data_IF_042369410823
#
_entry.id   IF_042369410823
#
_cell.length_a   1.000
_cell.length_b   1.000
_cell.length_c   1.000
_cell.angle_alpha   90.00
_cell.angle_beta   90.00
_cell.angle_gamma   90.00
#
_symmetry.space_group_name_H-M   'P 1'
#
loop_
_entity.id
_entity.type
_entity.pdbx_description
1 polymer ?
#
# COMPACT_ATOMS: atom_id res chain seq x y z
N UNK A 1 -9.68 11.08 0.42
CA UNK A 1 -9.00 9.76 0.82
C UNK A 1 -8.06 9.71 1.63
N UNK A 2 -8.16 9.30 2.42
CA UNK A 2 -6.71 8.95 3.63
C UNK A 2 -5.18 8.60 3.19
N UNK A 3 -4.19 9.27 3.61
CA UNK A 3 -2.81 8.78 3.26
C UNK A 3 -2.29 8.11 4.17
N UNK A 4 -3.00 8.04 5.36
CA UNK A 4 -2.29 7.19 6.53
C UNK A 4 -2.95 5.69 6.98
N UNK A 5 -2.93 5.10 7.22
CA UNK A 5 -3.41 3.49 7.55
C UNK A 5 -4.01 3.80 9.26
N UNK A 6 -5.42 3.47 9.57
CA UNK A 6 -5.65 3.57 10.50
C UNK A 6 -6.27 2.28 11.21
N UNK A 7 -5.66 1.90 12.03
CA UNK A 7 -5.85 1.26 13.34
C UNK A 7 -7.23 0.84 14.70
N UNK A 8 -8.10 2.11 14.29
CA UNK A 8 -8.92 2.99 15.07
C UNK A 8 -9.88 4.06 14.32
N UNK A 9 -11.00 3.55 14.58
CA UNK A 9 -12.25 4.22 14.36
C UNK A 9 -12.16 5.14 13.35
N UNK A 10 -13.37 5.50 12.96
CA UNK A 10 -13.41 6.65 12.00
C UNK A 10 -12.80 8.17 12.61
N UNK A 11 -13.29 8.24 13.58
CA UNK A 11 -13.00 9.41 14.70
C UNK A 11 -11.33 9.61 14.85
N UNK A 12 -10.22 9.17 14.42
CA UNK A 12 -8.75 8.94 13.98
C UNK A 12 -8.32 9.96 13.17
N UNK A 13 -9.70 10.28 12.14
CA UNK A 13 -9.22 10.55 10.66
C UNK A 13 -9.57 11.54 10.34
N UNK A 14 -10.24 12.82 11.13
CA UNK A 14 -10.59 14.21 10.60
C UNK A 14 -10.16 15.21 11.90
N UNK A 15 -8.86 16.07 11.24
CA UNK A 15 -8.67 16.84 10.97
C UNK A 15 -9.95 17.96 10.45
N UNK A 16 -10.95 17.93 11.82
CA UNK A 16 -11.36 19.42 11.58
C UNK A 16 -10.73 20.78 12.59
N UNK A 17 -10.67 21.50 11.81
CA UNK A 17 -10.16 22.92 12.77
C UNK A 17 -10.54 22.65 14.27
N UNK A 18 -11.41 22.12 14.80
CA UNK A 18 -11.73 22.23 16.39
C UNK A 18 -11.87 21.30 16.83
N UNK A 19 -11.18 20.00 15.77
CA UNK A 19 -10.58 18.48 17.31
C UNK A 19 -9.14 18.43 17.07
N UNK A 20 -9.01 18.06 18.47
CA UNK A 20 -7.64 17.52 18.76
C UNK A 20 -7.87 15.94 18.27
N UNK A 21 -6.66 15.60 17.29
CA UNK A 21 -6.66 14.18 16.36
C UNK A 21 -6.47 13.06 17.59
N UNK A 22 -7.64 12.22 18.13
CA UNK A 22 -7.27 11.47 18.98
C UNK A 22 -6.71 10.18 18.32
N UNK A 23 -5.23 9.82 18.73
CA UNK A 23 -4.86 8.69 18.51
C UNK A 23 -4.84 7.62 19.33
N UNK A 24 -4.94 6.05 18.94
CA UNK A 24 -5.39 4.94 20.46
C UNK A 24 -3.71 4.75 20.43
N UNK A 25 -3.77 3.75 21.50
CA UNK A 25 -2.24 3.43 22.02
C UNK A 25 -1.48 2.62 20.60
N UNK A 26 -2.06 1.99 19.68
CA UNK A 26 -1.75 0.77 18.80
C UNK A 26 -1.15 2.26 17.50
N UNK A 27 -1.76 3.00 17.19
CA UNK A 27 -1.26 4.45 16.28
C UNK A 27 -0.38 5.26 16.58
N UNK A 28 -0.05 5.46 18.24
CA UNK A 28 1.03 6.23 19.14
C UNK A 28 2.17 5.27 18.60
N UNK A 29 2.12 3.96 18.73
CA UNK A 29 2.95 2.92 18.56
C UNK A 29 3.90 2.40 17.69
N UNK A 30 2.55 2.39 16.31
CA UNK A 30 3.01 2.70 15.28
C UNK A 30 3.78 4.02 14.37
N UNK A 31 3.51 5.15 14.70
CA UNK A 31 4.35 6.36 14.90
C UNK A 31 5.46 6.15 15.31
N UNK A 32 5.99 6.12 16.21
CA UNK A 32 6.89 5.85 17.24
C UNK A 32 7.97 4.51 16.01
N UNK A 33 7.40 3.72 15.99
CA UNK A 33 8.22 2.29 15.53
C UNK A 33 8.27 2.59 14.27
N UNK A 34 7.74 3.75 13.03
CA UNK A 34 8.29 4.17 12.11
C UNK A 34 9.21 5.08 12.35
N UNK A 35 9.38 5.89 13.22
CA UNK A 35 10.47 6.89 13.28
C UNK A 35 11.72 6.28 13.61
N UNK A 36 11.44 5.01 14.40
CA UNK A 36 12.92 4.48 14.62
C UNK A 36 13.64 3.41 13.90
N UNK A 37 12.45 3.57 12.59
CA UNK A 37 12.69 2.41 11.34
C UNK A 37 12.55 0.89 12.17
N UNK A 38 11.52 0.96 12.80
CA UNK A 38 11.29 -0.72 13.32
C UNK A 38 9.92 -0.92 12.41
N UNK A 39 10.09 -1.99 12.03
CA UNK A 39 8.95 -2.00 11.18
C UNK A 39 8.14 -3.52 11.82
N UNK A 40 6.78 -3.49 12.16
CA UNK A 40 6.22 -4.94 12.63
C UNK A 40 6.10 -5.59 11.55
N UNK A 41 6.20 -6.51 11.88
CA UNK A 41 5.60 -7.76 10.73
C UNK A 41 3.97 -8.00 10.89
N UNK A 42 3.68 -8.44 12.10
CA UNK A 42 2.08 -7.67 12.04
C UNK A 42 1.23 -6.70 13.06
N UNK A 43 0.17 -6.78 12.66
CA UNK A 43 -0.38 -5.71 13.12
C UNK A 43 -0.45 -5.81 14.67
N UNK A 44 -0.59 -7.20 15.32
CA UNK A 44 -0.36 -7.39 16.88
C UNK A 44 0.89 -7.44 17.79
N UNK A 45 1.94 -7.16 16.64
CA UNK A 45 2.98 -6.65 17.35
C UNK A 45 3.09 -5.53 17.90
N UNK A 46 2.32 -4.35 17.45
CA UNK A 46 1.59 -3.27 18.25
C UNK A 46 1.61 -3.71 19.71
N UNK A 47 0.81 -4.28 20.06
CA UNK A 47 0.63 -4.67 21.77
C UNK A 47 2.35 -4.82 22.23
N UNK A 48 3.26 -5.31 22.11
CA UNK A 48 4.47 -5.56 22.66
C UNK A 48 5.09 -4.26 23.09
N UNK A 49 5.84 -4.71 23.92
CA UNK A 49 6.23 -3.32 24.42
C UNK A 49 7.68 -3.18 23.30
N UNK A 50 7.54 -1.49 23.05
CA UNK A 50 8.40 -0.92 21.97
C UNK A 50 10.03 -1.25 22.26
N UNK A 51 10.32 -0.80 23.49
CA UNK A 51 11.25 -1.25 24.67
C UNK A 51 11.12 -2.50 25.29
N UNK A 52 12.92 -3.00 25.50
CA UNK A 52 13.04 -3.93 26.40
C UNK A 52 13.05 -3.55 28.10
N UNK A 53 13.31 -2.02 27.66
CA UNK A 53 13.29 -1.04 28.93
C UNK A 53 12.05 -0.39 28.66
N UNK A 54 11.17 -0.48 30.33
CA UNK A 54 10.22 -0.17 31.39
C UNK A 54 10.31 1.36 31.70
N UNK A 55 11.71 1.92 31.86
CA UNK A 55 12.03 3.24 31.80
C UNK A 55 11.56 4.21 30.33
N UNK A 56 11.91 3.87 29.72
CA UNK A 56 11.51 4.41 27.85
C UNK A 56 10.17 3.66 28.21
N UNK A 57 9.88 3.40 28.17
CA UNK A 57 8.51 2.97 28.03
C UNK A 57 7.30 3.94 28.75
N UNK A 58 7.55 3.84 30.17
CA UNK A 58 6.73 4.73 31.05
C UNK A 58 7.09 6.13 30.54
N UNK A 59 8.64 6.48 29.91
CA UNK A 59 8.36 8.10 29.31
C UNK A 59 7.75 8.50 28.28
N UNK A 60 7.58 7.36 27.50
CA UNK A 60 6.87 7.40 26.36
C UNK A 60 5.38 7.59 26.50
N UNK A 61 5.09 6.90 27.92
CA UNK A 61 3.56 6.99 27.92
C UNK A 61 2.92 8.27 28.88
N UNK A 62 4.37 8.73 29.68
CA UNK A 62 3.86 10.41 30.17
C UNK A 62 3.59 11.14 28.94
N UNK A 63 5.01 11.32 28.38
CA UNK A 63 5.09 12.33 26.84
C UNK A 63 3.95 11.90 26.15
N UNK A 64 2.94 10.63 25.83
CA UNK A 64 1.71 10.88 24.94
C UNK A 64 0.46 10.62 25.89
N UNK A 65 0.82 10.92 27.22
CA UNK A 65 -0.73 11.08 27.85
C UNK A 65 -1.42 11.75 27.66
N UNK A 66 -1.55 13.57 27.01
CA UNK A 66 -2.33 14.18 26.80
C UNK A 66 -2.99 14.05 25.83
N UNK A 67 -2.40 13.61 24.76
CA UNK A 67 -2.93 13.30 23.09
C UNK A 67 -3.57 11.80 22.91
N UNK A 68 -3.36 10.82 24.12
CA UNK A 68 -4.27 9.78 24.20
C UNK A 68 -5.46 9.99 24.88
N UNK A 69 -6.40 9.83 24.21
CA UNK A 69 -7.61 9.04 25.37
C UNK A 69 -7.79 7.74 25.21
N UNK A 70 -7.86 7.27 26.05
CA UNK A 70 -7.90 6.11 26.52
C UNK A 70 -9.29 4.73 25.63
N UNK A 71 -8.83 4.72 24.28
CA UNK A 71 -9.43 4.24 23.23
C UNK A 71 -8.75 2.92 23.24
N UNK A 72 -8.89 1.68 24.14
CA UNK A 72 -8.05 0.64 23.72
C UNK A 72 -8.76 -0.47 23.01
N UNK A 73 -7.86 -0.73 21.89
CA UNK A 73 -8.57 -1.92 20.79
C UNK A 73 -9.01 -2.80 21.59
N UNK A 74 -10.39 -3.55 21.22
CA UNK A 74 -11.06 -4.23 21.86
C UNK A 74 -11.09 -5.62 21.14
N UNK A 75 -10.11 -6.63 21.58
CA UNK A 75 -10.18 -7.72 20.56
C UNK A 75 -11.50 -8.62 20.65
N UNK A 76 -12.10 -9.58 19.68
CA UNK A 76 -13.32 -10.30 19.79
C UNK A 76 -12.67 -11.30 20.29
N UNK A 77 -12.73 -12.62 21.23
CA UNK A 77 -12.28 -13.56 20.94
C UNK A 77 -13.28 -14.80 20.26
N UNK A 78 -12.83 -16.15 20.21
CA UNK A 78 -13.60 -17.26 19.37
C UNK A 78 -15.11 -17.32 19.75
N UNK A 79 -15.10 -16.92 21.22
CA UNK A 79 -16.63 -16.90 21.71
C UNK A 79 -17.50 -15.80 21.68
N UNK A 80 -16.44 -14.64 21.13
CA UNK A 80 -17.26 -13.11 21.22
C UNK A 80 -17.45 -12.27 22.52
N UNK A 81 -16.65 -12.77 23.25
CA UNK A 81 -15.90 -11.87 24.31
C UNK A 81 -15.05 -11.16 24.06
N UNK A 82 -15.17 -9.78 24.60
CA UNK A 82 -14.71 -8.43 24.47
C UNK A 82 -13.06 -8.47 25.55
N UNK A 83 -11.84 -8.55 24.71
CA UNK A 83 -10.92 -9.06 25.38
C UNK A 83 -9.73 -7.73 25.25
N UNK A 84 -9.60 -7.63 26.10
CA UNK A 84 -8.51 -5.77 26.00
C UNK A 84 -6.97 -6.13 26.38
N UNK A 85 -6.02 -5.27 25.50
CA UNK A 85 -4.63 -5.69 25.66
C UNK A 85 -4.51 -4.91 26.91
N UNK A 86 -5.12 -4.90 28.41
CA UNK A 86 -4.59 -4.35 29.32
C UNK A 86 -3.26 -4.44 30.10
N UNK A 87 -3.04 -6.46 29.82
CA UNK A 87 -1.58 -6.92 30.41
C UNK A 87 -1.37 -7.74 29.42
N UNK A 88 -0.02 -8.00 29.77
CA UNK A 88 0.89 -9.00 28.67
C UNK A 88 0.48 -10.59 28.84
N UNK A 89 -0.48 -10.95 29.72
CA UNK A 89 -1.81 -12.42 29.29
C UNK A 89 -2.60 -12.15 28.14
N UNK A 90 -3.33 -11.37 28.50
CA UNK A 90 -4.36 -10.69 27.45
C UNK A 90 -3.60 -10.48 25.97
N UNK A 91 -2.43 -9.78 25.86
CA UNK A 91 -1.74 -9.45 24.35
C UNK A 91 -1.52 -10.71 24.11
N UNK A 92 -0.29 -12.07 25.05
CA UNK A 92 -0.21 -13.32 24.53
C UNK A 92 -1.18 -13.82 24.27
N UNK A 93 -2.45 -13.64 24.58
CA UNK A 93 -3.99 -14.61 23.94
C UNK A 93 -4.31 -14.07 22.54
N UNK A 94 -4.23 -12.69 22.44
CA UNK A 94 -4.64 -12.28 20.98
C UNK A 94 -3.56 -12.53 20.35
N UNK A 95 -2.09 -12.32 20.53
CA UNK A 95 -1.25 -12.70 19.36
C UNK A 95 -1.55 -13.95 19.06
N UNK A 96 -1.45 -15.37 20.14
CA UNK A 96 -1.73 -16.39 20.05
C UNK A 96 -2.94 -17.26 19.04
N UNK A 97 -4.44 -16.28 19.30
CA UNK A 97 -5.10 -16.79 18.85
C UNK A 97 -5.14 -16.14 16.83
N UNK A 98 -4.50 -15.36 16.77
CA UNK A 98 -4.24 -14.47 15.11
C UNK A 98 -3.12 -15.75 14.72
N UNK A 99 -2.18 -15.88 15.18
CA UNK A 99 -1.38 -17.08 15.04
C UNK A 99 -2.10 -17.84 14.58
N UNK A 100 -2.56 -18.31 15.34
CA UNK A 100 -3.45 -19.88 15.14
C UNK A 100 -4.31 -19.57 14.23
N UNK A 101 -5.02 -18.44 13.60
CA UNK A 101 -5.63 -18.29 12.52
C UNK A 101 -4.80 -18.35 11.31
N UNK A 102 -3.94 -17.83 11.26
CA UNK A 102 -2.87 -17.43 10.27
C UNK A 102 -2.38 -19.02 10.09
N UNK A 103 -1.91 -19.76 10.84
CA UNK A 103 -1.23 -20.85 10.95
C UNK A 103 -2.56 -22.15 9.96
N UNK A 104 -3.80 -21.59 10.18
CA UNK A 104 -4.66 -22.49 9.69
C UNK A 104 -5.20 -21.94 8.43
N UNK A 105 -5.28 -20.94 8.32
CA UNK A 105 -5.07 -20.84 6.82
C UNK A 105 -3.79 -20.83 5.65
N UNK A 106 -2.95 -20.75 6.34
CA UNK A 106 -1.69 -21.06 5.75
C UNK A 106 -1.55 -22.85 5.21
N UNK A 107 -2.17 -23.64 6.13
CA UNK A 107 -2.65 -24.96 5.69
C UNK A 107 -3.96 -24.77 4.84
N UNK A 108 -4.85 -24.68 4.58
CA UNK A 108 -5.94 -24.32 3.75
C UNK A 108 -5.58 -23.48 2.78
N UNK A 109 -5.02 -22.44 2.21
CA UNK A 109 -4.59 -22.25 1.20
C UNK A 109 -4.58 -22.50 0.15
N UNK A 110 -3.54 -23.89 0.08
CA UNK A 110 -2.63 -24.78 -0.75
C UNK A 110 -4.01 -25.89 -1.22
N UNK A 111 -4.88 -26.32 -0.23
CA UNK A 111 -5.80 -27.15 0.03
C UNK A 111 -7.45 -26.59 -1.05
N UNK A 112 -7.20 -25.17 -0.83
CA UNK A 112 -8.44 -24.45 -1.62
C UNK A 112 -8.12 -24.52 -3.04
N UNK A 113 -6.70 -24.49 -3.52
CA UNK A 113 -6.20 -24.36 -4.84
C UNK A 113 -6.33 -25.25 -5.30
N UNK A 114 -6.46 -26.56 -4.64
CA UNK A 114 -6.75 -28.04 -5.42
C UNK A 114 -7.71 -28.27 -5.34
N UNK A 115 -8.85 -27.55 -4.60
CA UNK A 115 -10.12 -27.96 -4.67
C UNK A 115 -10.68 -28.25 -6.34
N UNK A 116 -11.48 -29.31 -6.44
CA UNK A 116 -12.25 -29.46 -7.86
C UNK A 116 -13.22 -28.00 -8.17
N UNK A 117 -13.55 -27.39 -6.93
CA UNK A 117 -14.86 -25.94 -7.30
C UNK A 117 -13.54 -24.94 -8.31
N UNK A 118 -12.59 -24.88 -7.71
CA UNK A 118 -11.68 -23.75 -8.81
C UNK A 118 -10.68 -24.49 -9.99
N UNK A 119 -10.63 -25.17 -10.40
CA UNK A 119 -10.37 -26.63 -11.76
C UNK A 119 -9.45 -25.58 -11.90
N UNK A 120 -8.48 -25.40 -11.88
CA UNK A 120 -7.29 -24.52 -12.00
C UNK A 120 -6.11 -25.48 -13.05
N UNK A 121 -5.25 -24.92 -13.58
CA UNK A 121 -4.18 -25.77 -14.50
C UNK A 121 -3.07 -26.25 -13.88
N UNK A 122 -2.50 -25.07 -13.07
CA UNK A 122 -1.31 -25.11 -12.23
C UNK A 122 -1.54 -24.49 -10.38
N UNK A 123 -2.45 -26.02 -10.26
CA UNK A 123 -3.10 -25.45 -8.67
C UNK A 123 -1.71 -25.26 -7.27
N UNK A 124 -0.49 -26.02 -7.78
CA UNK A 124 0.49 -25.94 -7.01
C UNK A 124 1.54 -25.06 -6.57
N UNK A 125 1.45 -24.36 -8.08
CA UNK A 125 2.28 -23.01 -8.69
C UNK A 125 1.33 -21.42 -8.15
N UNK A 126 -0.23 -21.57 -8.20
CA UNK A 126 -0.88 -20.89 -7.42
C UNK A 126 -0.99 -20.46 -6.34
N UNK A 127 -1.14 -21.88 -5.60
CA UNK A 127 -0.34 -22.12 -4.35
C UNK A 127 0.41 -20.76 -3.62
N UNK A 128 1.58 -21.60 -4.27
CA UNK A 128 2.73 -20.91 -3.35
C UNK A 128 2.69 -19.61 -4.06
N UNK A 129 1.82 -18.62 -5.07
CA UNK A 129 1.95 -17.63 -5.28
C UNK A 129 0.94 -16.83 -3.94
N UNK A 130 -0.22 -17.43 -3.67
CA UNK A 130 -1.04 -17.30 -3.24
C UNK A 130 -0.92 -17.09 -1.58
N UNK A 131 0.09 -18.07 -1.28
CA UNK A 131 1.01 -18.13 0.45
C UNK A 131 2.09 -16.83 0.51
N UNK A 132 2.90 -16.01 -0.49
CA UNK A 132 3.41 -15.37 -0.73
C UNK A 132 2.60 -14.21 -0.42
N UNK A 133 1.82 -13.98 -1.35
CA UNK A 133 0.78 -12.84 -1.42
C UNK A 133 -0.20 -12.65 0.00
N UNK A 134 -0.37 -13.82 0.57
CA UNK A 134 -1.13 -13.52 2.12
C UNK A 134 -0.05 -13.07 3.00
N UNK A 135 1.18 -14.05 3.32
CA UNK A 135 2.25 -12.87 3.74
C UNK A 135 1.88 -11.34 3.75
N UNK A 136 2.64 -11.50 2.32
CA UNK A 136 2.20 -9.76 2.13
C UNK A 136 1.31 -8.98 2.86
N UNK A 137 0.29 -9.23 2.71
CA UNK A 137 -1.45 -8.63 2.64
C UNK A 137 -1.60 -8.92 4.28
N UNK A 138 -0.30 -9.86 5.10
CA UNK A 138 -0.68 -9.46 6.35
C UNK A 138 0.11 -8.72 7.07
N UNK A 139 1.42 -8.54 6.42
CA UNK A 139 2.38 -7.56 6.77
C UNK A 139 1.99 -6.21 6.69
N UNK A 140 0.65 -6.14 5.87
CA UNK A 140 -0.05 -4.79 5.42
C UNK A 140 -1.26 -4.72 5.43
N UNK A 141 -1.75 -5.79 6.86
CA UNK A 141 -3.31 -5.52 6.72
C UNK A 141 -3.69 -4.55 7.20
N UNK A 142 -3.37 -3.30 8.09
CA UNK A 142 -3.79 -2.45 8.44
C UNK A 142 -4.01 -0.99 7.04
N UNK A 143 -3.52 -1.57 5.83
CA UNK A 143 -4.11 -0.75 4.70
C UNK A 143 -5.97 -1.59 3.93
N UNK A 144 -5.85 -2.99 4.65
CA UNK A 144 -6.75 -3.28 4.23
C UNK A 144 -7.34 -3.43 5.23
N UNK A 145 -8.08 -2.46 6.47
CA UNK A 145 -9.21 -1.91 7.70
C UNK A 145 -9.52 -3.04 8.44
N UNK A 146 -8.10 -3.97 8.58
CA UNK A 146 -8.56 -4.89 9.43
C UNK A 146 -9.61 -6.09 9.34
N UNK A 147 -9.78 -6.64 7.61
CA UNK A 147 -10.28 -7.34 7.17
C UNK A 147 -10.58 -8.66 7.95
N UNK A 148 -11.57 -9.40 7.92
CA UNK A 148 -11.00 -10.65 8.67
C UNK A 148 -10.26 -11.84 7.48
N UNK A 149 -9.31 -12.30 8.57
CA UNK A 149 -8.37 -12.73 7.82
C UNK A 149 -8.30 -13.70 6.91
N UNK A 150 -9.74 -14.43 6.72
CA UNK A 150 -10.23 -15.98 5.77
C UNK A 150 -10.33 -14.33 4.58
N UNK A 151 -10.62 -13.22 4.55
CA UNK A 151 -11.03 -12.69 3.47
C UNK A 151 -9.76 -12.17 2.54
N UNK A 152 -8.99 -11.90 3.61
CA UNK A 152 -7.25 -11.51 3.33
C UNK A 152 -6.89 -12.83 2.54
N UNK A 153 -7.23 -13.84 3.15
CA UNK A 153 -6.55 -15.31 2.58
C UNK A 153 -7.09 -15.76 1.11
N UNK A 154 -8.40 -15.34 1.32
CA UNK A 154 -9.30 -15.28 -0.19
C UNK A 154 -8.50 -14.12 -1.14
N UNK A 155 -8.80 -13.08 -0.67
CA UNK A 155 -7.81 -12.17 -1.93
C UNK A 155 -6.49 -12.29 -2.53
N UNK A 156 -5.69 -13.12 -1.61
CA UNK A 156 -4.16 -13.77 -2.28
C UNK A 156 -4.84 -14.70 -3.00
N UNK A 157 -5.47 -15.61 -3.02
CA UNK A 157 -5.55 -17.11 -4.17
C UNK A 157 -6.46 -15.98 -4.82
N UNK A 158 -7.55 -15.28 -4.81
CA UNK A 158 -7.62 -14.52 -6.51
C UNK A 158 -6.73 -13.61 -7.20
N UNK A 159 -6.13 -12.90 -6.45
CA UNK A 159 -4.79 -12.42 -6.94
C UNK A 159 -3.93 -13.12 -7.56
N UNK A 160 -3.42 -14.47 -7.04
CA UNK A 160 -2.87 -15.43 -7.50
C UNK A 160 -3.24 -15.80 -9.09
N UNK A 161 -4.91 -16.59 -8.51
CA UNK A 161 -5.54 -17.32 -9.61
C UNK A 161 -5.28 -16.33 -10.82
N UNK A 162 -5.58 -15.04 -10.53
CA UNK A 162 -5.36 -13.51 -12.15
C UNK A 162 -4.27 -13.87 -12.16
N UNK A 163 -2.95 -13.30 -11.65
CA UNK A 163 -1.80 -13.50 -11.73
C UNK A 163 -0.88 -14.66 -13.14
N UNK A 164 -1.60 -15.74 -12.48
CA UNK A 164 -1.71 -16.84 -13.46
C UNK A 164 -2.81 -16.92 -14.73
N UNK A 165 -3.45 -16.11 -14.80
CA UNK A 165 -4.23 -15.72 -16.45
C UNK A 165 -5.80 -16.37 -16.54
N UNK A 166 -5.76 -16.74 -15.07
CA UNK A 166 -7.14 -17.04 -14.96
C UNK A 166 -8.53 -16.45 -13.96
N UNK A 167 -9.77 -16.80 -13.99
CA UNK A 167 -10.49 -15.90 -13.34
C UNK A 167 -11.64 -16.70 -12.46
N UNK A 168 -11.67 -16.55 -11.71
CA UNK A 168 -12.92 -16.91 -10.63
C UNK A 168 -13.68 -16.44 -10.05
N UNK A 169 -14.97 -16.65 -9.56
CA UNK A 169 -15.93 -15.87 -8.84
C UNK A 169 -15.06 -16.31 -7.44
N UNK A 170 -14.99 -15.11 -6.62
CA UNK A 170 -14.69 -15.00 -5.13
C UNK A 170 -15.52 -15.24 -4.46
N UNK A 171 -17.17 -15.48 -4.42
CA UNK A 171 -18.07 -16.47 -3.70
C UNK A 171 -17.17 -17.95 -3.50
N UNK A 172 -16.81 -18.50 -4.85
CA UNK A 172 -16.49 -19.61 -4.98
C UNK A 172 -15.12 -20.22 -4.48
N UNK A 173 -14.29 -18.83 -4.20
CA UNK A 173 -12.95 -19.00 -3.37
C UNK A 173 -13.04 -18.69 -1.70
N UNK A 174 -14.31 -18.07 -1.43
CA UNK A 174 -14.36 -18.02 0.00
C UNK A 174 -15.25 -19.33 0.51
N UNK A 175 -15.97 -19.96 -0.39
CA UNK A 175 -16.17 -21.41 0.09
C UNK A 175 -15.35 -22.17 0.32
N UNK A 176 -14.26 -22.32 -0.55
CA UNK A 176 -13.09 -23.23 -0.42
C UNK A 176 -12.14 -23.08 0.75
N UNK A 177 -12.87 -21.88 1.54
CA UNK A 177 -11.83 -21.44 2.71
C UNK A 177 -12.85 -21.57 4.05
N UNK A 178 -14.19 -22.76 3.74
CA UNK A 178 -15.30 -22.90 4.54
C UNK A 178 -15.72 -21.39 5.22
N UNK A 179 -15.53 -20.28 4.23
CA UNK A 179 -15.88 -19.49 4.59
C UNK A 179 -17.45 -18.79 3.79
N UNK A 180 -18.99 -18.83 4.42
CA UNK A 180 -19.78 -17.94 3.76
C UNK A 180 -19.59 -17.35 3.19
N UNK A 181 -20.07 -16.85 1.37
CA UNK A 181 -20.03 -15.65 1.21
C UNK A 181 -21.10 -14.44 1.61
N UNK A 182 -22.10 -14.90 2.37
CA UNK A 182 -23.41 -14.34 2.87
C UNK A 182 -22.47 -13.24 4.38
N UNK A 183 -21.56 -13.88 4.15
CA UNK A 183 -20.90 -13.20 5.73
C UNK A 183 -19.40 -12.36 5.57
N UNK A 184 -19.21 -12.04 4.24
CA UNK A 184 -18.67 -11.69 3.53
C UNK A 184 -18.93 -9.97 3.60
N UNK A 185 -18.07 -9.22 4.35
CA UNK A 185 -18.60 -7.44 4.45
C UNK A 185 -17.29 -6.99 3.80
N UNK A 186 -16.75 -7.55 2.72
CA UNK A 186 -15.37 -7.00 1.98
C UNK A 186 -16.06 -5.94 0.59
N UNK A 187 -15.62 -4.83 0.91
CA UNK A 187 -15.76 -3.92 -0.04
C UNK A 187 -14.56 -3.74 -1.26
N UNK A 188 -15.66 -3.03 -2.61
CA UNK A 188 -14.45 -2.99 -3.61
C UNK A 188 -13.26 -2.12 -3.24
N UNK A 189 -13.61 -1.34 -2.37
CA UNK A 189 -11.79 -0.58 -2.08
C UNK A 189 -11.05 -1.54 -1.36
N UNK A 190 -11.45 -2.24 -0.37
CA UNK A 190 -10.51 -3.42 0.36
C UNK A 190 -10.04 -4.49 -0.78
N UNK A 191 -10.52 -4.56 -2.15
CA UNK A 191 -10.01 -5.41 -3.38
C UNK A 191 -8.74 -4.23 -3.55
N UNK A 192 -9.34 -3.14 -3.92
CA UNK A 192 -8.63 -2.26 -4.33
C UNK A 192 -7.00 -2.31 -4.27
N UNK A 193 -7.30 -1.94 -2.45
CA UNK A 193 -6.14 -1.99 -1.36
C UNK A 193 -5.64 -3.04 -1.79
N UNK A 194 -5.77 -4.31 -1.80
CA UNK A 194 -5.30 -5.84 -1.59
C UNK A 194 -4.55 -5.99 -3.25
N UNK A 195 -5.27 -5.36 -4.31
CA UNK A 195 -4.18 -5.29 -5.29
C UNK A 195 -3.58 -4.33 -5.66
N UNK A 196 -3.22 -3.23 -4.98
CA UNK A 196 -2.83 -2.27 -5.17
C UNK A 196 -1.03 -2.64 -3.88
N UNK A 197 -1.66 -3.23 -2.98
CA UNK A 197 -0.25 -3.76 -1.66
C UNK A 197 0.93 -4.93 -2.92
N UNK A 198 -0.23 -5.78 -3.46
CA UNK A 198 0.57 -6.79 -3.89
C UNK A 198 0.97 -5.84 -5.19
N UNK A 199 0.78 -5.22 -5.77
CA UNK A 199 1.37 -4.63 -7.43
C UNK A 199 2.45 -3.65 -7.03
N UNK A 200 2.47 -3.30 -5.55
CA UNK A 200 3.26 -2.34 -4.98
C UNK A 200 4.40 -3.03 -4.95
N UNK A 201 4.24 -4.28 -4.15
CA UNK A 201 5.51 -5.00 -3.65
C UNK A 201 6.06 -5.71 -5.31
N UNK A 202 5.38 -6.41 -5.98
CA UNK A 202 6.18 -6.85 -6.86
C UNK A 202 6.89 -5.97 -7.71
N UNK A 203 6.04 -4.46 -7.71
CA UNK A 203 6.73 -3.19 -8.56
C UNK A 203 8.47 -3.31 -7.79
N UNK A 204 8.20 -3.71 -6.74
CA UNK A 204 9.71 -3.56 -5.51
C UNK A 204 10.38 -4.37 -5.91
N UNK A 205 10.13 -5.68 -5.78
CA UNK A 205 10.81 -7.14 -6.51
C UNK A 205 11.39 -6.88 -7.65
N UNK A 206 10.83 -5.95 -8.55
CA UNK A 206 11.52 -5.67 -10.08
C UNK A 206 12.65 -5.10 -9.81
N UNK A 207 12.50 -4.10 -9.37
CA UNK A 207 12.86 -2.85 -8.91
C UNK A 207 14.17 -3.26 -7.76
N UNK A 208 14.41 -4.35 -7.41
CA UNK A 208 15.35 -4.78 -6.18
C UNK A 208 16.19 -5.47 -7.44
N UNK A 209 15.76 -6.40 -8.36
CA UNK A 209 16.30 -7.47 -9.04
C UNK A 209 16.87 -6.59 -9.56
N UNK A 210 16.87 -5.76 -10.80
CA UNK A 210 17.29 -5.09 -11.35
C UNK A 210 18.89 -4.44 -10.18
N UNK A 211 18.03 -3.88 -9.00
CA UNK A 211 19.68 -2.71 -8.49
C UNK A 211 20.60 -4.03 -7.76
N UNK A 212 20.08 -5.10 -7.40
CA UNK A 212 21.29 -6.17 -7.10
C UNK A 212 22.31 -6.26 -8.45
N UNK A 213 21.99 -6.16 -9.56
CA UNK A 213 22.58 -6.96 -10.81
C UNK A 213 23.32 -5.49 -11.10
N UNK A 214 22.54 -4.36 -11.00
CA UNK A 214 22.91 -2.86 -11.79
C UNK A 214 24.21 -2.80 -10.69
N UNK A 215 24.51 -2.47 -9.49
CA UNK A 215 25.91 -2.83 -9.06
C UNK A 215 26.70 -3.22 -9.65
N UNK A 216 27.17 -4.59 -10.02
CA UNK A 216 27.89 -5.23 -10.64
C UNK A 216 28.55 -4.47 -12.17
N UNK A 217 27.29 -4.48 -13.20
CA UNK A 217 27.31 -3.79 -14.58
C UNK A 217 28.07 -1.98 -14.63
N UNK A 218 27.62 -1.40 -13.74
CA UNK A 218 27.98 -0.59 -13.21
C UNK A 218 28.43 0.47 -11.75
N UNK A 219 29.54 -0.19 -11.69
CA UNK A 219 30.24 -0.21 -10.58
C UNK A 219 30.92 1.32 -10.04
N UNK A 220 30.94 2.10 -10.87
CA UNK A 220 31.85 3.73 -10.84
C UNK A 220 30.57 4.74 -11.18
N UNK A 221 29.25 4.24 -11.42
CA UNK A 221 28.58 5.12 -11.98
C UNK A 221 27.67 5.87 -10.86
N UNK A 222 28.30 7.21 -10.48
CA UNK A 222 27.52 7.76 -9.84
C UNK A 222 25.93 8.39 -9.72
N UNK A 223 25.58 8.00 -8.19
CA UNK A 223 24.10 8.67 -8.24
C UNK A 223 23.13 7.13 -8.52
N UNK A 224 23.52 5.75 -9.19
CA UNK A 224 22.86 4.90 -8.72
C UNK A 224 22.36 4.44 -7.68
N UNK A 225 22.90 5.15 -6.32
CA UNK A 225 21.83 4.80 -5.59
C UNK A 225 20.73 5.74 -5.15
N UNK A 226 20.42 6.36 -5.98
CA UNK A 226 19.26 7.83 -6.14
C UNK A 226 18.08 6.88 -7.45
N UNK A 227 18.71 5.98 -7.78
CA UNK A 227 18.08 5.55 -8.32
C UNK A 227 16.56 4.79 -8.17
N UNK A 228 16.92 4.24 -7.29
CA UNK A 228 15.61 3.13 -6.47
C UNK A 228 14.80 4.03 -6.09
N UNK A 229 14.84 4.90 -5.24
CA UNK A 229 13.97 5.89 -4.26
C UNK A 229 13.30 6.47 -5.08
N UNK A 230 13.90 7.30 -6.15
CA UNK A 230 13.51 8.45 -7.73
C UNK A 230 12.26 7.62 -8.41
N UNK A 231 12.98 6.06 -9.05
CA UNK A 231 11.51 4.82 -9.73
C UNK A 231 10.99 4.74 -9.11
N UNK A 232 11.22 4.48 -7.46
CA UNK A 232 9.72 4.36 -6.53
C UNK A 232 9.06 5.06 -6.77
N UNK A 233 9.60 6.74 -6.59
CA UNK A 233 8.25 8.06 -6.78
C UNK A 233 7.58 8.06 -8.23
N UNK A 234 8.53 8.18 -9.01
CA UNK A 234 7.63 7.92 -9.87
C UNK A 234 6.68 6.60 -10.55
N UNK A 235 7.02 5.57 -10.14
CA UNK A 235 6.15 4.59 -10.01
C UNK A 235 4.87 4.48 -9.86
N UNK A 236 4.84 5.29 -8.31
CA UNK A 236 3.37 5.77 -7.71
C UNK A 236 2.76 6.79 -8.20
N UNK A 237 3.53 7.71 -8.96
CA UNK A 237 2.95 9.15 -9.15
C UNK A 237 2.19 8.32 -11.20
N UNK A 238 2.62 7.73 -11.03
CA UNK A 238 2.28 7.02 -12.59
C UNK A 238 0.96 5.85 -12.13
N UNK A 239 0.80 5.47 -11.14
CA UNK A 239 -0.19 4.39 -10.55
C UNK A 239 -1.18 5.62 -10.53
N UNK A 240 -0.84 6.27 -9.24
CA UNK A 240 -2.02 7.25 -8.63
C UNK A 240 -2.40 7.83 -9.88
N UNK A 241 -2.14 8.78 -11.22
CA UNK A 241 -2.31 9.41 -12.16
C UNK A 241 -3.05 8.28 -13.48
N UNK A 242 -3.31 7.11 -13.50
CA UNK A 242 -3.71 5.86 -14.05
C UNK A 242 -2.95 6.10 -15.37
N UNK A 243 -1.70 6.57 -15.28
CA UNK A 243 -1.26 7.01 -16.77
C UNK A 243 -1.24 6.13 -18.18
N UNK A 244 -1.31 4.87 -17.47
CA UNK A 244 -1.22 3.47 -18.65
C UNK A 244 -2.87 2.97 -17.95
N UNK A 245 -3.80 2.93 -19.41
CA UNK A 245 -5.11 2.49 -19.33
C UNK A 245 -4.91 0.86 -18.92
N UNK A 246 -5.78 0.39 -18.25
CA UNK A 246 -6.69 -0.88 -18.18
C UNK A 246 -6.22 -1.63 -19.12
N UNK A 247 -6.80 -1.64 -20.02
CA UNK A 247 -6.52 -2.49 -21.09
C UNK A 247 -5.05 -2.81 -21.94
N UNK A 248 -4.12 -1.77 -21.68
CA UNK A 248 -2.63 -2.11 -22.16
C UNK A 248 -2.20 -2.29 -21.03
N UNK A 249 -2.76 -2.27 -19.40
CA UNK A 249 -2.01 -2.97 -18.50
C UNK A 249 -2.18 -4.66 -18.48
N UNK A 250 -2.99 -5.22 -18.88
CA UNK A 250 -3.53 -6.29 -19.39
C UNK A 250 -1.97 -7.15 -19.63
N UNK A 251 -1.54 -7.84 -18.73
CA UNK A 251 -0.57 -8.95 -18.79
C UNK A 251 0.91 -8.17 -19.05
N UNK A 252 0.94 -6.68 -19.22
CA UNK A 252 1.93 -5.78 -19.23
C UNK A 252 1.81 -4.79 -17.83
N UNK A 253 1.84 -5.27 -16.42
CA UNK A 253 1.92 -4.89 -15.68
C UNK A 253 2.94 -4.50 -14.89
N UNK A 254 3.96 -5.28 -15.27
CA UNK A 254 5.41 -5.66 -14.67
C UNK A 254 6.52 -4.80 -15.96
N UNK A 255 5.79 -4.13 -16.91
CA UNK A 255 6.55 -3.07 -17.75
C UNK A 255 6.65 -1.87 -16.83
N UNK A 256 5.91 -1.48 -16.29
CA UNK A 256 5.53 0.10 -15.69
C UNK A 256 6.64 0.22 -14.65
N UNK A 257 7.19 -1.00 -13.85
CA UNK A 257 8.15 -0.33 -12.67
C UNK A 257 9.56 -0.22 -13.88
N UNK A 258 9.80 -1.06 -14.83
CA UNK A 258 10.94 -1.15 -15.59
C UNK A 258 10.78 0.35 -16.32
N UNK A 259 9.58 0.77 -16.89
CA UNK A 259 9.34 2.18 -17.38
C UNK A 259 9.96 3.36 -16.25
N UNK A 260 10.03 3.49 -15.43
CA UNK A 260 9.92 3.80 -14.20
C UNK A 260 11.50 3.68 -14.19
N UNK A 261 12.19 3.15 -13.89
CA UNK A 261 13.69 2.97 -13.59
C UNK A 261 14.41 3.43 -15.00
N UNK A 262 14.15 3.44 -15.98
CA UNK A 262 14.80 3.98 -17.20
C UNK A 262 14.49 5.35 -16.98
N UNK A 263 13.27 5.74 -17.36
CA UNK A 263 12.44 7.49 -16.76
C UNK A 263 13.54 7.64 -15.26
N UNK A 264 13.54 7.44 -14.22
CA UNK A 264 14.27 7.92 -13.30
C UNK A 264 16.10 7.92 -13.91
N UNK A 265 16.52 6.80 -14.73
CA UNK A 265 18.01 6.92 -14.90
C UNK A 265 18.44 8.16 -15.61
N UNK A 266 17.34 8.30 -16.94
CA UNK A 266 17.22 9.56 -17.64
C UNK A 266 17.37 11.36 -16.86
N UNK A 267 16.54 11.03 -15.55
CA UNK A 267 16.53 12.21 -14.88
C UNK A 267 18.08 12.19 -14.11
N UNK A 268 18.31 10.86 -13.92
CA UNK A 268 19.96 11.21 -13.37
C UNK A 268 20.80 11.06 -14.14
N UNK A 269 20.80 11.12 -15.34
CA UNK A 269 21.79 11.11 -16.51
C UNK A 269 22.39 10.00 -16.23
N UNK A 270 22.04 8.76 -15.97
CA UNK A 270 22.83 7.67 -15.79
C UNK A 270 22.83 6.57 -17.45
N UNK A 271 23.89 6.21 -17.22
CA UNK A 271 23.92 5.58 -19.08
C UNK A 271 23.12 4.01 -19.15
N UNK A 272 22.06 4.00 -18.82
CA UNK A 272 20.82 2.71 -18.32
C UNK A 272 19.92 3.13 -19.64
N UNK A 273 20.22 1.81 -20.58
CA UNK A 273 19.04 1.65 -21.69
C UNK A 273 17.92 0.90 -20.84
N UNK A 274 16.90 1.07 -22.11
CA UNK A 274 15.86 -0.17 -21.45
C UNK A 274 15.87 -1.31 -21.45
N UNK A 275 16.97 -2.25 -22.47
CA UNK A 275 17.09 -3.24 -23.41
C UNK A 275 18.11 -3.72 -22.04
N UNK A 276 19.42 -2.76 -21.52
CA UNK A 276 19.77 -3.01 -20.37
C UNK A 276 19.00 -3.37 -18.82
N UNK A 277 17.93 -2.74 -18.39
CA UNK A 277 17.01 -2.91 -17.33
C UNK A 277 16.20 -4.61 -17.81
N UNK A 278 15.67 -4.57 -18.84
CA UNK A 278 15.02 -5.89 -19.46
C UNK A 278 16.01 -7.01 -19.36
N UNK A 279 16.90 -7.01 -20.00
CA UNK A 279 17.55 -8.17 -19.47
C UNK A 279 18.30 -8.36 -17.78
N UNK A 280 18.58 -7.47 -17.13
CA UNK A 280 18.96 -7.43 -15.78
C UNK A 280 17.81 -8.20 -15.35
N UNK A 281 16.30 -7.62 -15.19
CA UNK A 281 15.56 -7.86 -14.41
C UNK A 281 14.39 -9.85 -15.74
N UNK A 282 15.15 -9.82 -16.47
CA UNK A 282 14.61 -11.06 -17.27
C UNK A 282 12.83 -11.16 -17.82
N UNK A 283 12.86 -9.61 -18.00
CA UNK A 283 11.61 -9.79 -18.48
C UNK A 283 11.68 -8.80 -20.24
N UNK A 284 10.87 -9.86 -20.97
CA UNK A 284 10.50 -9.35 -22.30
C UNK A 284 10.10 -8.01 -22.56
N UNK A 285 10.47 -7.00 -22.87
CA UNK A 285 10.33 -5.54 -23.31
C UNK A 285 10.10 -5.42 -25.15
N UNK A 286 10.28 -6.35 -25.60
CA UNK A 286 10.34 -6.40 -27.10
C UNK A 286 8.92 -6.44 -27.86
N UNK A 287 7.80 -6.50 -27.24
CA UNK A 287 6.52 -6.44 -27.30
C UNK A 287 5.83 -5.41 -27.71
N UNK A 288 5.14 -4.92 -28.51
CA UNK A 288 4.81 -3.94 -29.20
C UNK A 288 4.04 -3.15 -27.80
N UNK A 289 3.28 -3.94 -27.74
CA UNK A 289 2.35 -3.45 -25.86
C UNK A 289 3.35 -2.96 -25.07
N UNK A 290 4.54 -3.64 -24.49
CA UNK A 290 5.17 -3.18 -23.83
C UNK A 290 5.89 -1.79 -24.09
N UNK A 291 6.14 -1.57 -25.25
CA UNK A 291 6.88 -0.81 -25.97
C UNK A 291 5.64 0.73 -26.06
N UNK A 292 4.89 0.30 -26.04
CA UNK A 292 3.39 0.93 -25.37
C UNK A 292 3.56 2.11 -24.25
N UNK A 293 3.18 0.77 -23.37
CA UNK A 293 3.36 1.29 -21.97
C UNK A 293 4.69 2.30 -21.60
N UNK A 294 5.52 1.73 -21.96
CA UNK A 294 6.73 2.40 -21.52
C UNK A 294 7.09 3.55 -22.37
N UNK A 295 6.39 3.89 -23.34
CA UNK A 295 6.45 5.16 -24.22
C UNK A 295 5.79 5.92 -23.19
N UNK A 296 4.02 5.47 -22.41
CA UNK A 296 3.58 6.53 -21.85
C UNK A 296 4.00 6.54 -20.56
N UNK A 297 4.66 6.15 -19.90
CA UNK A 297 5.85 6.44 -18.73
C UNK A 297 6.32 7.55 -18.86
N UNK A 298 7.45 7.25 -19.83
CA UNK A 298 8.42 8.11 -20.33
C UNK A 298 7.67 9.92 -21.13
N UNK A 299 6.27 9.68 -21.71
CA UNK A 299 5.86 10.92 -21.82
C UNK A 299 5.48 11.46 -20.38
N UNK A 300 5.09 10.80 -20.00
CA UNK A 300 4.31 11.42 -18.32
C UNK A 300 5.89 11.89 -17.46
N UNK A 301 6.94 11.33 -17.06
CA UNK A 301 7.98 11.59 -16.98
C UNK A 301 8.88 12.97 -17.54
N UNK A 302 8.62 13.14 -18.74
CA UNK A 302 9.15 14.15 -19.25
C UNK A 302 8.17 15.38 -19.02
N UNK A 303 6.86 15.35 -19.21
CA UNK A 303 5.40 16.52 -19.50
C UNK A 303 4.84 16.57 -18.40
N UNK A 304 5.65 15.81 -16.66
CA UNK A 304 4.67 16.47 -15.67
C UNK A 304 5.81 16.58 -14.03
N UNK A 305 5.15 17.40 -13.23
CA UNK A 305 6.15 17.55 -12.24
C UNK A 305 5.48 16.37 -11.07
N UNK A 306 5.99 15.12 -11.59
CA UNK A 306 5.74 14.15 -10.50
C UNK A 306 7.45 14.16 -9.58
N UNK A 307 8.09 15.03 -9.70
CA UNK A 307 8.98 15.27 -8.26
C UNK A 307 8.54 16.21 -6.81
N UNK A 308 6.93 16.78 -7.59
CA UNK A 308 6.43 17.32 -6.35
C UNK A 308 6.15 16.15 -5.48
N UNK A 309 5.93 15.97 -3.91
CA UNK A 309 5.81 15.15 -3.41
C UNK A 309 3.88 14.92 -3.48
N UNK A 310 3.49 14.16 -3.07
CA UNK A 310 1.71 13.87 -4.01
C UNK A 310 1.38 14.71 -2.97
N UNK A 311 0.50 15.87 -3.58
CA UNK A 311 -0.05 16.89 -2.86
C UNK A 311 -0.97 15.92 -1.65
N UNK A 312 -1.03 15.92 -0.68
CA UNK A 312 -1.86 15.51 0.38
C UNK A 312 -3.16 16.68 0.37
N UNK A 313 -4.71 15.65 0.03
CA UNK A 313 -5.63 16.49 0.04
C UNK A 313 -5.93 17.32 1.43
N UNK A 314 -5.50 18.75 1.48
CA UNK A 314 -5.03 19.38 2.85
C UNK A 314 -4.16 19.51 3.17
N UNK A 315 -3.25 19.44 2.31
CA UNK A 315 -1.70 20.22 2.50
C UNK A 315 -1.77 21.67 2.93
N UNK A 316 -1.23 22.26 3.68
CA UNK A 316 -1.41 24.32 3.67
C UNK A 316 -0.90 24.59 2.04
N UNK A 317 -0.10 23.73 1.22
CA UNK A 317 -0.15 24.40 0.41
C UNK A 317 -1.15 24.26 -0.82
N UNK A 318 -1.87 23.33 -0.55
CA UNK A 318 -3.10 22.82 -1.58
C UNK A 318 -3.98 24.02 -1.18
N UNK A 319 -4.26 24.00 -0.22
CA UNK A 319 -5.13 25.19 0.85
C UNK A 319 -4.55 26.20 0.31
N UNK A 320 -3.37 26.50 0.26
CA UNK A 320 -3.05 28.20 0.11
C UNK A 320 -3.20 27.89 -1.37
N UNK A 321 -2.78 26.93 -2.26
CA UNK A 321 -2.98 27.79 -3.73
C UNK A 321 -4.52 27.32 -4.22
N UNK A 322 -5.19 27.07 -3.50
CA UNK A 322 -7.12 27.05 -3.78
C UNK A 322 -7.26 28.01 -3.34
N UNK A 323 -6.96 28.81 -2.28
CA UNK A 323 -7.22 29.88 -1.78
C UNK A 323 -6.51 31.38 -2.61
N UNK A 324 -5.69 31.23 -2.85
CA UNK A 324 -4.94 32.04 -4.37
C UNK A 324 -5.31 31.94 -5.39
N UNK A 325 -6.15 30.88 -5.80
CA UNK A 325 -7.01 30.90 -7.05
C UNK A 325 -8.27 31.38 -7.16
N UNK A 326 -8.92 31.61 -5.56
CA UNK A 326 -9.83 32.34 -5.09
C UNK A 326 -9.78 33.11 -5.00
N UNK A 327 -9.00 33.94 -4.41
CA UNK A 327 -8.61 35.12 -4.27
C UNK A 327 -8.23 36.03 -5.75
N UNK A 328 -7.59 35.42 -6.67
CA UNK A 328 -7.58 35.81 -7.72
C UNK A 328 -8.66 35.81 -8.67
N UNK A 329 -9.55 34.78 -8.61
CA UNK A 329 -11.04 35.05 -9.14
C UNK A 329 -12.18 36.28 -8.58
N UNK A 330 -11.71 36.33 -7.29
CA UNK A 330 -12.29 37.47 -6.34
C UNK A 330 -11.94 38.78 -6.86
N UNK A 331 -11.03 39.22 -7.11
CA UNK A 331 -10.09 40.22 -7.43
C UNK A 331 -10.50 40.30 -9.14
N UNK A 332 -10.09 39.53 -9.24
CA UNK A 332 -10.61 39.88 -11.05
C UNK A 332 -12.45 39.52 -11.15
N UNK A 333 -13.50 39.29 -10.50
CA UNK A 333 -14.35 39.98 -10.18
C UNK A 333 -14.50 41.37 -9.75
N UNK A 334 -14.07 41.71 -8.44
CA UNK A 334 -13.98 43.30 -8.33
C UNK A 334 -12.78 43.80 -9.41
N UNK A 335 -12.68 43.72 -10.28
CA UNK A 335 -11.63 44.63 -10.92
C UNK A 335 -13.06 44.89 -12.22
N UNK A 336 -13.63 43.96 -12.40
CA UNK A 336 -14.64 43.54 -13.54
C UNK A 336 -15.72 44.47 -12.50
N UNK A 337 -15.99 44.38 -11.51
CA UNK A 337 -16.97 45.46 -10.66
C UNK A 337 -16.71 47.02 -10.97
N UNK A 338 -15.53 47.17 -10.52
CA UNK A 338 -14.87 48.99 -10.57
C UNK A 338 -14.58 49.07 -11.63
N UNK A 339 -14.17 48.21 -13.00
CA UNK A 339 -14.59 48.06 -14.35
C UNK A 339 -15.60 49.15 -14.76
N UNK A 340 -16.70 48.48 -14.64
CA UNK A 340 -18.07 48.89 -14.56
C UNK A 340 -18.53 49.71 -13.75
N UNK A 341 -17.64 50.39 -13.10
CA UNK A 341 -17.92 52.03 -12.40
C UNK A 341 -17.36 52.99 -12.98
N UNK A 342 -17.06 53.11 -14.13
CA UNK A 342 -16.52 53.70 -14.80
C UNK A 342 -16.77 55.14 -14.09
N UNK A 343 -14.93 56.40 -14.16
CA UNK A 343 -15.67 57.72 -13.57
C UNK A 343 -16.46 58.42 -14.44
N UNK A 344 -17.14 59.44 -13.14
CA UNK A 344 -18.36 59.92 -13.83
C UNK A 344 -17.84 60.52 -15.44
#
# INVERSE_FOLDING_TARGET
MCSDATYCGKNCQNKNDDNTAIRCTLCVRLGINLAADHRNDRWHDLFLPIFVNAVKEKADADLYSSVQRESEPVYLDDHGNLVRPVNGFFIALIRTVEQRKEEYLRNEIPLACTSSKLDLRDPEGIATCALEYFDLLLRRHHNLNHLDIRVVAAFAIALAIKHHGHNRDFGMILETLHFDPKDDHSTINDWVAAKHCISTFKAGEIMDAFMEKAHRQYPDTPGLNKLFPLARRLWYATVRKEVVPKELLKDFEHIVPIACLVAAARHLELPIAYEDVCSLTGIDGSLENANAVYGKVLLFSKNSDWMQPPLVRGSALVKAMQAFEMQNEDTESINDALGSLGPE
#
